data_IF_315325907237
#
_entry.id   IF_315325907237
#
_cell.length_a   1.000
_cell.length_b   1.000
_cell.length_c   1.000
_cell.angle_alpha   90.00
_cell.angle_beta   90.00
_cell.angle_gamma   90.00
#
_symmetry.space_group_name_H-M   'P 1'
#
loop_
_entity.id
_entity.type
_entity.pdbx_description
1 polymer ?
#
# COMPACT_ATOMS: atom_id res chain seq x y z
N UNK A 1 31.41 -53.73 21.51
CA UNK A 1 31.36 -52.90 20.61
C UNK A 1 30.41 -52.00 20.76
N UNK A 2 30.12 -51.24 21.63
CA UNK A 2 28.84 -50.32 21.71
C UNK A 2 28.63 -49.67 20.77
N UNK A 3 27.93 -49.99 19.40
CA UNK A 3 26.96 -49.45 18.83
C UNK A 3 26.27 -48.27 19.27
N UNK A 4 26.98 -47.27 19.08
CA UNK A 4 26.46 -45.49 19.67
C UNK A 4 25.32 -45.09 18.54
N UNK A 5 23.78 -44.87 18.72
CA UNK A 5 23.04 -44.87 18.07
C UNK A 5 23.05 -43.46 18.04
N UNK A 6 23.27 -42.99 16.51
CA UNK A 6 23.13 -41.56 16.53
C UNK A 6 22.04 -40.59 17.11
N UNK A 7 22.12 -39.55 17.78
CA UNK A 7 21.08 -39.01 18.48
C UNK A 7 20.13 -38.45 17.21
N UNK A 8 19.01 -38.50 17.41
CA UNK A 8 17.72 -38.47 16.71
C UNK A 8 17.25 -36.65 17.17
N UNK A 9 17.81 -35.81 15.94
CA UNK A 9 17.26 -34.19 16.56
C UNK A 9 15.87 -34.28 16.13
N UNK A 10 15.39 -34.30 17.14
CA UNK A 10 13.69 -33.99 17.70
C UNK A 10 13.15 -32.38 17.30
N UNK A 11 12.31 -32.47 16.04
CA UNK A 11 11.60 -30.91 16.38
C UNK A 11 10.13 -31.19 16.60
N UNK A 12 9.29 -29.91 16.72
CA UNK A 12 8.21 -29.91 17.48
C UNK A 12 7.04 -29.74 16.28
N UNK A 13 6.12 -30.53 16.40
CA UNK A 13 4.76 -30.40 15.13
C UNK A 13 4.55 -28.70 16.02
N UNK A 14 4.36 -27.99 14.91
CA UNK A 14 3.83 -26.57 14.89
C UNK A 14 2.18 -26.53 15.22
N UNK A 15 1.56 -27.50 15.04
CA UNK A 15 0.12 -27.45 15.30
C UNK A 15 -0.30 -28.43 16.84
N UNK A 16 0.33 -29.03 17.29
CA UNK A 16 0.22 -30.03 18.26
C UNK A 16 1.06 -29.58 19.29
N UNK A 17 2.12 -29.52 19.19
CA UNK A 17 3.39 -29.07 20.01
C UNK A 17 4.06 -30.22 20.45
N UNK A 18 3.73 -31.26 19.64
CA UNK A 18 4.37 -32.69 20.38
C UNK A 18 5.80 -32.26 19.65
N UNK A 19 6.72 -33.31 20.03
CA UNK A 19 8.26 -33.66 20.01
C UNK A 19 8.06 -34.85 19.10
N UNK A 20 8.68 -34.82 17.67
CA UNK A 20 8.64 -36.08 16.60
C UNK A 20 10.38 -35.95 15.85
N UNK A 21 10.40 -37.60 15.93
CA UNK A 21 11.55 -37.28 14.65
C UNK A 21 11.75 -36.47 13.14
N UNK A 22 12.38 -36.10 12.91
CA UNK A 22 12.88 -35.36 11.65
C UNK A 22 11.95 -36.45 10.47
N UNK A 23 11.61 -37.65 10.57
CA UNK A 23 11.81 -38.56 9.62
C UNK A 23 9.62 -38.49 9.79
N UNK A 24 9.10 -38.06 10.60
CA UNK A 24 7.68 -38.01 10.80
C UNK A 24 6.98 -36.90 11.20
N UNK A 25 7.90 -36.00 10.30
CA UNK A 25 7.33 -34.26 10.16
C UNK A 25 7.42 -34.41 8.90
N UNK A 26 6.23 -33.92 8.25
CA UNK A 26 6.21 -32.98 6.95
C UNK A 26 6.86 -31.52 7.02
N UNK A 27 7.29 -31.11 5.85
CA UNK A 27 7.67 -29.25 6.24
C UNK A 27 6.69 -28.97 4.97
N UNK A 28 5.71 -28.11 5.61
CA UNK A 28 4.78 -27.65 4.85
C UNK A 28 4.34 -25.95 4.69
N UNK A 29 4.83 -25.46 4.24
CA UNK A 29 4.65 -23.69 3.86
C UNK A 29 5.47 -23.20 5.00
N UNK A 30 6.46 -23.54 5.22
CA UNK A 30 7.34 -23.17 6.40
C UNK A 30 7.25 -23.73 7.43
N UNK A 31 6.39 -24.57 7.98
CA UNK A 31 6.14 -25.14 9.01
C UNK A 31 6.21 -26.79 9.28
N UNK A 32 6.80 -27.36 10.40
CA UNK A 32 7.03 -28.62 10.27
C UNK A 32 5.59 -29.60 10.88
N UNK A 33 4.79 -30.07 10.42
CA UNK A 33 3.69 -30.64 10.84
C UNK A 33 3.56 -32.07 10.69
N UNK A 34 3.07 -32.77 12.01
CA UNK A 34 3.10 -34.20 11.92
C UNK A 34 2.21 -34.99 11.10
N UNK A 35 1.60 -36.15 10.98
CA UNK A 35 1.09 -36.97 9.86
C UNK A 35 -0.50 -36.76 10.44
N UNK A 36 -0.78 -37.14 12.11
CA UNK A 36 -2.27 -37.07 12.51
C UNK A 36 -2.32 -35.31 12.55
N UNK A 37 -1.68 -34.49 12.00
CA UNK A 37 -2.21 -32.91 12.07
C UNK A 37 -2.45 -32.11 10.38
N UNK A 38 -1.71 -33.33 9.53
CA UNK A 38 -1.13 -32.70 8.46
C UNK A 38 -2.48 -32.68 7.47
N UNK A 39 -3.60 -33.17 7.88
CA UNK A 39 -4.98 -33.16 6.57
C UNK A 39 -5.57 -32.13 7.57
N UNK A 40 -5.39 -31.50 9.12
CA UNK A 40 -6.60 -30.49 9.26
C UNK A 40 -5.43 -28.67 8.74
N UNK A 41 -4.46 -29.17 9.14
CA UNK A 41 -3.23 -28.46 8.09
C UNK A 41 -3.32 -28.06 7.11
N UNK A 42 -3.46 -28.84 6.29
CA UNK A 42 -3.72 -28.75 5.07
C UNK A 42 -5.43 -28.11 4.04
N UNK A 43 -6.42 -28.64 4.89
CA UNK A 43 -7.99 -28.02 4.82
C UNK A 43 -7.65 -26.13 5.41
N UNK A 44 -7.06 -26.21 5.82
CA UNK A 44 -7.03 -24.56 6.91
C UNK A 44 -5.93 -23.61 5.72
N UNK A 45 -4.82 -24.37 5.05
CA UNK A 45 -3.87 -23.54 3.92
C UNK A 45 -4.76 -23.61 2.99
N UNK A 46 -5.41 -24.26 2.48
CA UNK A 46 -6.40 -24.39 1.30
C UNK A 46 -7.93 -23.20 1.41
N UNK A 47 -7.78 -23.83 2.47
CA UNK A 47 -9.53 -22.77 3.23
C UNK A 47 -9.16 -21.08 3.42
N UNK A 48 -7.46 -20.75 3.46
CA UNK A 48 -7.30 -19.45 3.52
C UNK A 48 -6.63 -18.82 2.14
N UNK A 49 -6.92 -19.65 0.82
CA UNK A 49 -6.16 -19.57 -0.22
C UNK A 49 -4.87 -19.14 0.27
N UNK A 50 -4.24 -19.41 1.09
CA UNK A 50 -2.68 -18.98 1.11
C UNK A 50 -1.80 -20.45 0.98
N UNK A 51 -1.66 -20.95 -0.38
CA UNK A 51 -0.60 -21.80 -1.18
C UNK A 51 0.56 -20.90 -1.06
N UNK A 52 1.29 -20.65 0.32
CA UNK A 52 2.06 -19.83 0.46
C UNK A 52 2.35 -18.69 1.18
N UNK A 53 1.46 -18.47 2.01
CA UNK A 53 1.32 -17.81 3.13
C UNK A 53 1.75 -18.32 4.27
N UNK A 54 3.04 -18.16 4.86
CA UNK A 54 3.61 -18.21 6.13
C UNK A 54 3.31 -16.87 6.98
N UNK A 55 2.96 -17.07 8.16
CA UNK A 55 2.55 -16.09 8.47
C UNK A 55 3.73 -15.41 9.31
N UNK A 56 4.28 -14.16 7.89
CA UNK A 56 4.86 -12.89 7.89
C UNK A 56 4.96 -12.32 9.11
N UNK A 57 5.51 -12.32 10.47
CA UNK A 57 5.01 -11.28 10.81
C UNK A 57 5.37 -9.52 10.70
N UNK A 58 4.52 -9.30 9.67
CA UNK A 58 5.18 -7.81 9.06
C UNK A 58 5.03 -7.02 9.58
N UNK A 59 6.07 -6.44 9.94
CA UNK A 59 6.39 -5.17 10.66
C UNK A 59 5.94 -3.78 10.14
N UNK A 60 4.11 -3.45 10.64
CA UNK A 60 3.58 -2.55 9.55
C UNK A 60 3.87 -1.15 9.76
N UNK A 61 4.12 -0.73 8.86
CA UNK A 61 4.75 1.10 8.70
C UNK A 61 3.82 1.92 9.74
N UNK A 62 3.64 2.84 10.56
CA UNK A 62 2.93 3.24 11.23
C UNK A 62 2.35 4.56 10.80
N UNK A 63 1.24 5.37 11.47
CA UNK A 63 0.62 6.32 11.08
C UNK A 63 2.26 7.77 10.36
N UNK A 64 3.08 8.22 11.81
CA UNK A 64 3.74 9.38 11.42
C UNK A 64 4.44 9.11 10.29
N UNK A 65 5.02 7.56 9.88
CA UNK A 65 5.98 7.32 8.55
C UNK A 65 5.06 7.79 7.49
N UNK A 66 4.18 7.05 7.76
CA UNK A 66 2.80 7.40 6.28
C UNK A 66 2.87 8.92 5.91
N UNK A 67 2.58 9.62 7.00
CA UNK A 67 2.35 10.69 6.92
C UNK A 67 4.10 11.70 6.47
N UNK A 68 4.79 11.28 6.69
CA UNK A 68 6.21 11.45 6.57
C UNK A 68 6.48 11.00 4.85
N UNK A 69 6.43 9.87 4.83
CA UNK A 69 5.92 9.39 3.03
C UNK A 69 5.52 10.87 2.07
N UNK A 70 3.59 11.04 2.52
CA UNK A 70 3.02 11.71 1.66
C UNK A 70 3.64 13.43 1.85
N UNK A 71 4.02 13.72 2.85
CA UNK A 71 5.43 14.87 2.77
C UNK A 71 5.98 15.25 1.35
N UNK A 72 6.60 14.09 1.57
CA UNK A 72 7.98 14.09 0.46
C UNK A 72 7.75 13.75 -0.57
N UNK A 73 6.30 12.99 -1.14
CA UNK A 73 5.00 12.74 -2.05
C UNK A 73 4.42 14.15 -2.72
N UNK A 74 4.30 14.84 -1.65
CA UNK A 74 3.64 16.04 -2.17
C UNK A 74 4.84 17.39 -2.74
N UNK A 75 5.90 17.33 -2.34
CA UNK A 75 7.40 17.78 -2.63
C UNK A 75 7.82 17.49 -4.23
N UNK A 76 7.69 16.24 -4.24
CA UNK A 76 7.82 15.34 -5.52
C UNK A 76 7.14 16.12 -6.68
N UNK A 77 5.57 16.19 -6.58
CA UNK A 77 5.05 16.31 -7.31
C UNK A 77 4.71 17.99 -7.41
N UNK A 78 5.55 18.80 -6.69
CA UNK A 78 5.72 20.37 -6.08
C UNK A 78 6.18 20.88 -7.53
N UNK A 79 7.13 20.20 -7.97
CA UNK A 79 8.34 20.40 -8.80
C UNK A 79 7.41 20.42 -10.35
N UNK A 80 6.95 19.58 -10.67
CA UNK A 80 6.19 19.48 -11.81
C UNK A 80 5.09 20.45 -12.49
N UNK A 81 4.19 20.57 -10.90
CA UNK A 81 3.03 21.44 -10.58
C UNK A 81 3.42 23.12 -11.34
N UNK A 82 4.65 22.96 -10.45
CA UNK A 82 5.40 24.80 -10.91
C UNK A 82 5.87 24.76 -11.64
N UNK A 83 6.38 24.08 -12.63
CA UNK A 83 6.92 24.37 -14.07
C UNK A 83 5.73 24.47 -14.87
N UNK A 84 4.52 23.10 -14.66
CA UNK A 84 3.53 23.74 -15.71
C UNK A 84 2.87 25.13 -15.47
N UNK A 85 2.77 25.36 -13.81
CA UNK A 85 2.44 26.51 -13.39
C UNK A 85 2.97 28.13 -14.20
N UNK A 86 4.40 27.96 -14.29
CA UNK A 86 5.36 28.85 -14.69
C UNK A 86 4.86 28.78 -16.40
N UNK A 87 4.45 27.67 -16.99
CA UNK A 87 4.53 28.07 -18.17
C UNK A 87 3.19 28.49 -18.82
N UNK A 88 2.14 28.11 -17.87
CA UNK A 88 0.49 28.21 -18.46
C UNK A 88 0.23 29.52 -17.72
N UNK A 89 0.71 30.05 -16.33
CA UNK A 89 -0.18 31.69 -16.21
C UNK A 89 0.40 32.28 -16.85
N UNK A 90 1.94 33.00 -17.23
CA UNK A 90 1.64 34.22 -18.44
C UNK A 90 1.15 33.70 -19.19
N UNK A 91 0.79 33.09 -19.79
CA UNK A 91 -0.51 32.71 -20.91
C UNK A 91 -1.76 33.17 -20.18
N UNK A 92 -2.45 32.59 -19.80
CA UNK A 92 -3.48 32.88 -18.76
C UNK A 92 -3.54 34.46 -18.64
N UNK A 93 -2.53 35.05 -17.81
CA UNK A 93 -3.07 36.13 -17.47
C UNK A 93 -2.72 37.20 -18.64
N UNK A 94 -2.13 36.68 -19.79
CA UNK A 94 -2.15 37.74 -21.16
C UNK A 94 -3.31 37.29 -22.01
N UNK A 95 -4.09 36.55 -21.32
CA UNK A 95 -5.57 36.09 -22.33
C UNK A 95 -6.36 36.36 -21.39
N UNK A 96 -6.39 36.60 -20.14
CA UNK A 96 -7.18 37.77 -19.58
C UNK A 96 -7.22 38.86 -19.71
N UNK A 97 -6.11 39.56 -19.80
CA UNK A 97 -6.24 41.07 -20.48
C UNK A 97 -6.57 41.82 -21.85
N UNK A 98 -6.21 40.73 -22.26
CA UNK A 98 -6.89 41.02 -23.76
C UNK A 98 -8.83 40.76 -23.98
N UNK A 99 -8.98 40.17 -23.38
CA UNK A 99 -10.61 39.42 -22.89
C UNK A 99 -11.47 40.96 -21.91
N UNK A 100 -10.80 42.11 -21.21
CA UNK A 100 -11.51 42.73 -19.85
C UNK A 100 -12.43 41.78 -19.76
N UNK A 101 -12.96 43.07 -18.38
CA UNK A 101 -13.50 41.94 -17.30
C UNK A 101 -14.86 41.66 -17.69
N UNK A 102 -15.65 41.26 -18.45
CA UNK A 102 -16.58 41.16 -18.85
C UNK A 102 -17.51 39.62 -19.14
N UNK A 103 -16.79 38.87 -19.06
CA UNK A 103 -16.99 37.36 -19.59
C UNK A 103 -15.51 36.52 -19.47
N UNK A 104 -15.51 34.99 -18.91
CA UNK A 104 -14.06 34.03 -18.86
C UNK A 104 -14.16 33.41 -20.19
N UNK A 105 -13.24 34.54 -21.13
CA UNK A 105 -13.14 33.48 -22.90
C UNK A 105 -13.46 32.65 -22.52
N UNK A 106 -14.00 31.87 -23.88
CA UNK A 106 -13.33 30.35 -23.88
C UNK A 106 -12.33 29.75 -23.83
N UNK A 107 -11.43 30.46 -24.63
CA UNK A 107 -10.00 30.25 -24.16
C UNK A 107 -9.04 30.45 -22.88
N UNK A 108 -9.50 31.56 -21.77
CA UNK A 108 -9.49 31.01 -20.76
C UNK A 108 -9.88 29.48 -19.60
N UNK A 109 -11.38 29.30 -20.02
CA UNK A 109 -11.83 28.26 -19.56
C UNK A 109 -10.36 27.09 -20.46
N UNK A 110 -10.75 27.07 -21.70
CA UNK A 110 -10.11 25.99 -22.37
C UNK A 110 -8.60 25.63 -20.94
N UNK A 111 -7.84 26.61 -21.25
CA UNK A 111 -6.75 26.66 -20.56
C UNK A 111 -6.44 26.61 -19.31
N UNK A 112 -7.70 26.71 -18.62
CA UNK A 112 -7.57 26.86 -16.79
C UNK A 112 -7.90 24.89 -16.85
N UNK A 113 -8.80 24.40 -18.18
CA UNK A 113 -9.42 22.97 -17.79
C UNK A 113 -7.98 22.14 -18.17
N UNK A 114 -7.64 22.35 -19.26
CA UNK A 114 -6.05 21.60 -20.26
C UNK A 114 -5.07 21.90 -18.59
N UNK A 115 -4.81 22.93 -18.09
CA UNK A 115 -4.01 22.71 -16.37
C UNK A 115 -4.11 21.99 -15.69
N UNK A 116 -5.86 21.61 -15.04
CA UNK A 116 -6.49 21.10 -14.15
C UNK A 116 -6.16 19.42 -14.81
N UNK A 117 -7.02 19.30 -15.80
CA UNK A 117 -6.00 17.81 -16.41
C UNK A 117 -4.73 17.20 -16.57
N UNK A 118 -3.96 18.27 -17.32
CA UNK A 118 -2.77 17.51 -17.04
C UNK A 118 -2.65 17.39 -15.60
N UNK A 119 -2.31 18.24 -14.57
CA UNK A 119 -2.35 17.91 -13.61
C UNK A 119 -2.91 16.64 -12.54
N UNK A 120 -4.39 16.37 -12.86
CA UNK A 120 -5.06 15.26 -12.60
C UNK A 120 -3.94 14.18 -12.81
N UNK A 121 -4.33 13.98 -14.46
CA UNK A 121 -3.45 13.06 -15.07
C UNK A 121 -2.11 12.57 -14.86
N UNK A 122 -1.40 13.49 -14.50
CA UNK A 122 0.20 13.59 -13.75
C UNK A 122 0.14 12.85 -12.42
N UNK A 123 -0.97 13.10 -11.35
CA UNK A 123 -0.86 13.00 -10.09
C UNK A 123 -1.65 11.35 -10.20
N UNK A 124 -2.88 10.71 -10.95
CA UNK A 124 -3.02 9.46 -11.39
C UNK A 124 -1.91 8.94 -11.45
N UNK A 125 -1.08 9.10 -13.23
CA UNK A 125 -0.12 8.47 -13.55
C UNK A 125 0.98 8.00 -12.29
N UNK A 126 1.61 8.93 -11.81
CA UNK A 126 2.74 9.02 -10.49
C UNK A 126 1.93 7.77 -9.16
N UNK A 127 1.24 7.94 -9.31
CA UNK A 127 0.40 7.53 -7.88
C UNK A 127 0.24 5.99 -7.99
N UNK A 128 -0.42 6.03 -9.20
CA UNK A 128 -1.01 4.47 -9.67
C UNK A 128 0.02 3.62 -10.61
N UNK A 129 0.86 4.34 -11.23
CA UNK A 129 1.47 3.44 -12.05
C UNK A 129 3.04 2.90 -10.70
N UNK A 130 3.61 4.17 -10.07
CA UNK A 130 4.07 3.69 -9.08
C UNK A 130 3.89 2.94 -7.69
N UNK A 131 2.61 2.29 -7.49
CA UNK A 131 2.15 1.63 -6.83
C UNK A 131 1.76 0.19 -7.44
N UNK A 132 1.64 -0.07 -8.68
CA UNK A 132 1.66 -0.83 -9.24
C UNK A 132 2.70 -1.49 -9.55
N UNK A 133 3.82 -0.78 -10.28
CA UNK A 133 4.93 -1.42 -10.26
C UNK A 133 6.26 -1.77 -9.15
N UNK A 134 6.18 -0.59 -7.86
CA UNK A 134 7.07 -0.94 -7.16
C UNK A 134 6.58 -1.02 -5.79
N UNK A 135 5.17 -1.10 -5.14
CA UNK A 135 4.47 -1.12 -4.91
C UNK A 135 4.52 -0.30 -3.73
N UNK A 136 5.00 1.27 -4.08
CA UNK A 136 5.19 1.78 -3.31
C UNK A 136 5.64 3.42 -4.05
N UNK A 137 4.94 4.53 -3.75
CA UNK A 137 5.70 6.04 -4.21
C UNK A 137 6.60 6.40 -3.49
N UNK A 138 7.60 7.70 -4.29
CA UNK A 138 9.04 7.41 -4.07
C UNK A 138 9.01 8.27 -2.37
N UNK A 139 8.12 8.84 -2.11
CA UNK A 139 8.16 9.04 -0.40
C UNK A 139 8.05 8.14 0.25
N UNK A 140 6.97 6.62 -0.02
CA UNK A 140 7.36 5.39 0.72
C UNK A 140 8.01 4.78 0.65
N UNK A 141 8.70 4.80 -0.78
CA UNK A 141 10.17 4.11 -0.86
C UNK A 141 11.03 4.66 0.12
N UNK A 142 11.28 5.85 0.37
CA UNK A 142 12.57 7.12 1.30
C UNK A 142 12.08 6.78 2.39
N UNK A 143 10.69 6.37 2.92
CA UNK A 143 10.89 6.38 4.12
C UNK A 143 10.78 4.11 4.76
N UNK A 144 11.08 3.70 3.32
CA UNK A 144 11.35 2.01 3.37
C UNK A 144 10.17 1.31 3.78
N UNK A 145 8.96 2.19 3.04
CA UNK A 145 7.77 1.42 3.41
C UNK A 145 7.08 0.93 1.80
N UNK A 146 6.40 -0.27 2.26
CA UNK A 146 5.97 -1.01 0.78
C UNK A 146 4.61 -1.55 1.11
N UNK A 147 3.24 -1.71 -0.29
CA UNK A 147 2.25 -1.72 -0.16
C UNK A 147 2.17 -3.30 -0.40
N UNK A 148 1.21 -3.92 0.02
CA UNK A 148 1.22 -5.74 -0.41
C UNK A 148 -0.22 -5.38 -0.02
N UNK A 149 -0.96 -6.19 -0.62
CA UNK A 149 -2.21 -6.79 -0.81
C UNK A 149 -2.25 -8.13 0.72
N UNK A 150 -3.02 -8.23 1.34
CA UNK A 150 -3.13 -9.12 2.57
C UNK A 150 -2.81 -10.62 2.09
N UNK A 151 -2.57 -10.94 1.08
CA UNK A 151 -2.21 -12.20 1.10
C UNK A 151 -0.65 -12.07 0.44
N UNK A 152 0.03 -10.81 0.36
CA UNK A 152 1.61 -10.69 0.20
C UNK A 152 1.96 -10.48 -1.00
N UNK A 153 0.92 -10.69 -2.32
CA UNK A 153 0.98 -10.52 -3.69
C UNK A 153 1.32 -8.91 -4.05
N UNK A 154 2.04 -8.08 -4.97
CA UNK A 154 2.06 -7.21 -5.67
C UNK A 154 0.88 -6.52 -5.99
N UNK A 155 0.47 -5.59 -5.95
CA UNK A 155 -0.93 -4.51 -6.29
C UNK A 155 -1.25 -4.90 -7.62
N UNK A 156 -2.53 -5.02 -8.11
CA UNK A 156 -3.12 -5.22 -9.25
C UNK A 156 -3.37 -3.79 -9.72
N UNK A 157 -4.19 -3.73 -10.93
CA UNK A 157 -4.31 -1.98 -11.45
C UNK A 157 -5.54 -1.60 -10.84
N UNK A 158 -6.72 -2.43 -10.48
CA UNK A 158 -7.66 -1.99 -10.12
C UNK A 158 -7.43 -1.73 -8.50
N UNK A 159 -6.74 -2.53 -7.66
CA UNK A 159 -6.30 -2.13 -6.27
C UNK A 159 -5.97 -0.67 -6.31
N UNK A 160 -4.63 -0.54 -6.63
CA UNK A 160 -4.10 0.42 -7.10
C UNK A 160 -4.86 1.84 -7.47
N UNK A 161 -5.95 1.75 -8.27
CA UNK A 161 -6.45 2.73 -8.88
C UNK A 161 -7.69 3.14 -7.73
N UNK A 162 -8.11 1.89 -7.56
CA UNK A 162 -9.08 2.06 -6.38
C UNK A 162 -8.79 2.62 -4.67
N UNK A 163 -7.51 2.41 -4.65
CA UNK A 163 -6.47 2.98 -3.35
C UNK A 163 -6.93 4.71 -4.05
N UNK A 164 -5.79 4.92 -5.12
CA UNK A 164 -6.04 6.31 -5.29
C UNK A 164 -7.50 6.96 -5.47
N UNK A 165 -8.36 6.52 -5.75
CA UNK A 165 -9.46 6.80 -5.82
C UNK A 165 -10.29 7.05 -4.22
N UNK A 166 -10.41 6.27 -3.33
CA UNK A 166 -10.76 6.52 -1.82
C UNK A 166 -9.49 7.51 -1.17
N UNK A 167 -8.40 7.81 -1.35
CA UNK A 167 -7.69 8.43 -0.70
C UNK A 167 -8.03 9.74 -0.98
N UNK A 168 -8.89 10.45 -2.35
CA UNK A 168 -8.63 11.37 -3.19
C UNK A 168 -10.73 11.31 -2.73
N UNK A 169 -11.20 11.09 -2.57
CA UNK A 169 -12.65 10.70 -2.03
C UNK A 169 -12.53 11.13 -0.65
N UNK A 170 -11.69 10.45 0.36
CA UNK A 170 -11.37 11.42 1.87
C UNK A 170 -10.82 12.10 2.08
N UNK A 171 -9.80 12.65 1.18
CA UNK A 171 -9.33 13.72 1.06
C UNK A 171 -9.92 15.34 0.21
N UNK A 172 -10.58 14.53 -1.16
CA UNK A 172 -11.37 16.23 -1.69
C UNK A 172 -12.74 16.37 -1.38
N UNK A 173 -13.72 15.57 -0.67
CA UNK A 173 -14.78 16.36 -0.01
C UNK A 173 -14.92 16.91 0.20
N UNK A 174 -16.48 17.66 0.60
CA UNK A 174 -16.60 18.67 1.37
C UNK A 174 -15.53 18.94 2.51
N UNK A 175 -14.98 20.37 2.78
CA UNK A 175 -14.10 20.57 3.57
C UNK A 175 -14.03 19.68 5.16
N UNK A 176 -15.52 20.33 5.89
CA UNK A 176 -15.39 19.31 6.93
C UNK A 176 -15.41 17.54 7.20
N UNK A 177 -16.16 16.95 6.51
CA UNK A 177 -15.90 15.77 6.13
C UNK A 177 -14.73 14.97 5.78
N UNK A 178 -14.04 15.87 4.83
CA UNK A 178 -12.45 15.30 4.44
C UNK A 178 -11.49 15.19 6.11
N UNK A 179 -11.59 15.97 6.59
CA UNK A 179 -11.21 16.58 7.74
C UNK A 179 -11.78 15.19 8.75
N UNK A 180 -12.78 15.08 8.92
CA UNK A 180 -13.11 14.29 9.65
C UNK A 180 -12.67 12.59 9.35
N UNK A 181 -13.06 12.60 8.08
CA UNK A 181 -12.87 11.21 7.40
C UNK A 181 -11.11 10.78 7.15
N UNK A 182 -10.17 12.25 7.44
CA UNK A 182 -8.94 11.92 7.77
C UNK A 182 -8.41 11.59 8.93
N UNK A 183 -9.06 12.29 9.74
CA UNK A 183 -8.61 12.16 11.58
C UNK A 183 -9.27 10.89 11.76
N UNK A 184 -10.55 9.79 10.90
CA UNK A 184 -10.83 8.67 11.36
C UNK A 184 -9.83 7.64 10.81
N UNK A 185 -9.38 8.15 9.51
CA UNK A 185 -8.43 7.10 8.73
C UNK A 185 -6.83 6.96 9.58
N UNK A 186 -6.72 8.39 10.36
CA UNK A 186 -5.24 8.63 10.97
C UNK A 186 -5.99 7.63 12.57
N UNK A 187 -7.07 7.44 13.23
CA UNK A 187 -6.71 6.87 14.52
C UNK A 187 -7.54 5.58 14.46
N UNK A 188 -7.67 5.13 12.98
CA UNK A 188 -7.49 3.76 12.58
C UNK A 188 -6.10 3.08 12.53
N UNK A 189 -5.50 3.76 11.39
CA UNK A 189 -3.98 3.38 11.35
C UNK A 189 -3.36 3.73 12.40
N UNK A 190 -3.49 4.03 13.56
CA UNK A 190 -3.15 4.02 15.13
C UNK A 190 -3.45 3.14 16.11
N UNK A 191 -4.70 2.52 15.58
CA UNK A 191 -5.28 2.02 16.76
C UNK A 191 -5.40 0.22 16.50
N UNK A 192 -5.36 0.11 15.07
CA UNK A 192 -5.09 -0.81 14.42
C UNK A 192 -3.89 -1.96 14.79
N UNK A 193 -4.20 -3.14 14.91
CA UNK A 193 -3.11 -3.79 15.12
C UNK A 193 -2.57 -4.13 14.13
N UNK A 194 -3.06 -4.36 12.84
CA UNK A 194 -2.16 -4.08 11.41
C UNK A 194 -1.49 -2.79 10.47
N UNK A 195 -2.06 -1.59 11.77
CA UNK A 195 -2.05 -0.53 11.11
C UNK A 195 -2.85 0.06 10.37
N UNK A 196 -3.93 -0.73 9.41
CA UNK A 196 -5.17 -0.36 8.45
C UNK A 196 -5.21 1.14 8.55
N UNK A 197 -5.34 2.14 7.39
CA UNK A 197 -5.85 3.24 7.09
C UNK A 197 -7.23 2.85 6.49
N UNK A 198 -8.42 3.57 6.85
CA UNK A 198 -9.80 3.13 5.73
C UNK A 198 -9.37 3.05 4.53
N UNK A 199 -8.32 3.40 3.58
CA UNK A 199 -8.22 3.11 2.23
C UNK A 199 -7.65 1.74 2.10
N UNK A 200 -6.94 1.47 3.29
CA UNK A 200 -6.21 0.03 3.23
C UNK A 200 -7.06 -0.98 3.45
N UNK A 201 -8.40 -0.62 4.21
CA UNK A 201 -9.04 -1.53 4.51
C UNK A 201 -9.74 -2.11 3.51
N UNK A 202 -10.28 -0.82 3.36
CA UNK A 202 -11.87 -1.38 1.74
C UNK A 202 -11.21 -1.91 0.56
N UNK A 203 -9.27 -1.35 0.48
CA UNK A 203 -8.66 -2.21 -0.81
C UNK A 203 -8.33 -3.81 -0.20
N UNK A 204 -8.03 -3.91 0.49
CA UNK A 204 -7.75 -5.18 1.83
C UNK A 204 -6.15 -5.22 1.35
N UNK A 205 -5.52 -4.02 1.38
CA UNK A 205 -3.91 -3.77 1.51
C UNK A 205 -2.93 -3.62 2.70
N UNK A 206 -2.07 -3.96 3.10
CA UNK A 206 -0.68 -3.41 3.71
C UNK A 206 -0.15 -2.49 3.34
N UNK A 207 0.22 -1.55 4.76
CA UNK A 207 1.85 -0.62 4.33
C UNK A 207 2.84 -1.79 5.46
N UNK A 208 3.85 -1.86 4.94
CA UNK A 208 4.87 -3.25 5.60
C UNK A 208 6.21 -2.26 5.31
N UNK A 209 6.92 -2.51 6.22
CA UNK A 209 8.36 -1.97 5.92
C UNK A 209 8.94 -2.88 5.18
N UNK A 210 9.79 -2.33 3.96
CA UNK A 210 10.35 -3.12 2.68
C UNK A 210 11.06 -4.66 3.56
N UNK A 211 11.78 -4.52 4.37
CA UNK A 211 12.94 -5.40 5.12
C UNK A 211 11.84 -7.12 5.59
N UNK A 212 11.19 -6.50 5.67
CA UNK A 212 9.95 -7.71 6.09
C UNK A 212 9.59 -8.64 4.76
N UNK A 213 10.26 -8.40 3.88
CA UNK A 213 9.65 -9.14 2.33
C UNK A 213 11.03 -9.98 2.10
N UNK A 214 11.85 -9.98 2.51
CA UNK A 214 13.38 -10.74 2.33
C UNK A 214 13.77 -12.17 2.73
#
# INVERSE_FOLDING_TARGET
MSQQTPAQTLFACSQCGRMFADSDLVHIAGNWVCGDCKPAFLSRVMASGAAGATPHSWHYGGFWLRFGARVIDSFVLMVPTLVLAALLIPNLIRTAKQVGSQAPSPALAALTLTFFLVFLLSVICYEVVMLRYRGATLGKMACGLKVVRSDGRSLGWGVSFGRFFMWNVVTSGIPYLNFVLMLISGIMAGTDGEKRALHDRVCDTRVIYKQSVA
#
